data_IF_024517388368
#
_entry.id   IF_024517388368
#
_cell.length_a   1.000
_cell.length_b   1.000
_cell.length_c   1.000
_cell.angle_alpha   90.00
_cell.angle_beta   90.00
_cell.angle_gamma   90.00
#
_symmetry.space_group_name_H-M   'P 1'
#
loop_
_entity.id
_entity.type
_entity.pdbx_description
1 polymer ?
#
# COMPACT_ATOMS: atom_id res chain seq x y z
N UNK A 1 12.02 -21.21 11.03
CA UNK A 1 11.04 -20.24 11.47
C UNK A 1 11.40 -19.09 10.83
N UNK A 2 12.20 -17.91 10.76
CA UNK A 2 12.31 -16.98 10.20
C UNK A 2 11.86 -17.41 8.91
N UNK A 3 12.44 -18.03 8.12
CA UNK A 3 12.15 -17.92 6.42
C UNK A 3 10.60 -18.57 6.32
N UNK A 4 10.28 -19.59 6.78
CA UNK A 4 8.68 -19.89 7.12
C UNK A 4 8.07 -18.03 7.34
N UNK A 5 8.50 -17.58 8.46
CA UNK A 5 7.59 -16.44 8.47
C UNK A 5 7.33 -15.25 7.55
N UNK A 6 8.76 -15.12 6.96
CA UNK A 6 8.79 -13.86 5.81
C UNK A 6 8.31 -14.89 4.44
N UNK A 7 8.30 -16.20 4.26
CA UNK A 7 7.60 -16.70 2.94
C UNK A 7 5.89 -16.38 3.27
N UNK A 8 5.11 -16.67 4.32
CA UNK A 8 4.15 -16.46 4.77
C UNK A 8 3.38 -15.32 4.46
N UNK A 9 4.07 -14.46 4.91
CA UNK A 9 3.83 -13.12 4.22
C UNK A 9 3.74 -12.88 2.93
N UNK A 10 4.59 -13.61 2.30
CA UNK A 10 4.54 -13.17 0.12
C UNK A 10 3.30 -14.45 -0.12
N UNK A 11 2.64 -15.27 0.35
CA UNK A 11 2.12 -16.19 -0.03
C UNK A 11 0.41 -15.75 -1.14
N UNK A 12 -0.16 -14.89 -0.26
CA UNK A 12 -0.67 -13.91 -1.33
C UNK A 12 -0.52 -13.45 -2.43
N UNK A 13 0.53 -12.28 -2.89
CA UNK A 13 1.09 -11.81 -3.34
C UNK A 13 1.78 -12.72 -4.31
N UNK A 14 2.08 -14.31 -3.92
CA UNK A 14 2.90 -15.52 -4.74
C UNK A 14 1.89 -16.07 -5.43
N UNK A 15 0.24 -16.31 -4.86
CA UNK A 15 -0.64 -17.11 -5.93
C UNK A 15 -1.13 -15.76 -6.55
N UNK A 16 -1.11 -14.44 -6.55
CA UNK A 16 -1.46 -13.26 -7.29
C UNK A 16 -0.35 -13.31 -8.53
N UNK A 17 0.45 -13.83 -8.60
CA UNK A 17 1.17 -13.73 -9.96
C UNK A 17 2.11 -12.24 -9.45
N UNK A 18 2.37 -11.36 -7.80
CA UNK A 18 2.32 -10.01 -7.99
C UNK A 18 3.63 -9.74 -7.19
N UNK A 19 4.58 -11.08 -7.47
CA UNK A 19 5.99 -10.87 -6.55
C UNK A 19 6.85 -10.69 -7.86
N UNK A 20 7.88 -9.67 -7.63
CA UNK A 20 9.20 -9.98 -8.18
C UNK A 20 9.69 -10.93 -8.79
N UNK A 21 10.24 -11.10 -9.88
CA UNK A 21 10.71 -12.75 -10.45
C UNK A 21 11.67 -13.43 -9.56
N UNK A 22 13.16 -12.35 -9.14
CA UNK A 22 13.23 -13.22 -7.14
C UNK A 22 12.70 -13.05 -6.44
N UNK A 23 11.71 -12.87 -6.31
CA UNK A 23 11.48 -13.60 -5.03
C UNK A 23 10.22 -14.41 -5.11
N UNK A 24 9.60 -14.27 -6.13
CA UNK A 24 8.57 -15.29 -6.61
C UNK A 24 9.65 -16.91 -6.55
N UNK A 25 10.55 -16.49 -7.05
CA UNK A 25 11.40 -18.06 -7.56
C UNK A 25 12.20 -18.28 -6.10
N UNK A 26 12.37 -17.79 -5.03
CA UNK A 26 12.75 -18.21 -3.75
C UNK A 26 11.43 -18.28 -2.82
N UNK A 27 10.52 -17.65 -2.91
CA UNK A 27 9.10 -18.24 -2.48
C UNK A 27 8.65 -19.29 -2.78
N UNK A 28 8.37 -19.98 -4.01
CA UNK A 28 8.14 -21.52 -4.82
C UNK A 28 9.30 -22.37 -4.28
N UNK A 29 10.64 -22.30 -4.03
CA UNK A 29 11.68 -23.13 -3.67
C UNK A 29 11.53 -23.22 -2.22
N UNK A 30 10.90 -22.22 -1.36
CA UNK A 30 10.94 -22.60 0.21
C UNK A 30 9.10 -23.51 0.19
N UNK A 31 8.25 -23.14 -0.59
CA UNK A 31 7.09 -23.97 -0.71
C UNK A 31 7.40 -25.25 -1.00
N UNK A 32 8.12 -25.45 -2.11
CA UNK A 32 7.93 -26.90 -2.29
C UNK A 32 9.10 -27.53 -1.49
N UNK A 33 10.17 -27.15 -0.34
CA UNK A 33 10.53 -27.53 0.53
C UNK A 33 10.06 -27.92 1.83
N UNK A 34 8.69 -27.10 2.16
CA UNK A 34 7.98 -27.14 3.22
C UNK A 34 6.54 -27.64 3.00
N UNK A 35 6.62 -28.36 4.12
CA UNK A 35 5.22 -29.12 3.86
C UNK A 35 4.29 -27.79 4.58
N UNK A 36 4.45 -26.96 5.91
CA UNK A 36 3.84 -26.16 6.51
C UNK A 36 2.73 -24.72 5.40
N UNK A 37 4.56 -24.46 4.33
CA UNK A 37 3.90 -23.41 3.39
C UNK A 37 3.15 -23.95 2.21
N UNK A 38 3.32 -25.01 1.59
CA UNK A 38 2.19 -25.81 1.01
C UNK A 38 1.51 -25.81 1.33
N UNK A 39 0.93 -26.32 2.52
CA UNK A 39 -0.64 -26.34 3.20
C UNK A 39 -1.08 -25.10 3.09
N UNK A 40 -0.78 -24.23 3.48
CA UNK A 40 -1.50 -22.83 3.48
C UNK A 40 -1.40 -22.13 2.25
N UNK A 41 -0.72 -22.60 0.86
CA UNK A 41 -0.84 -22.38 -0.40
C UNK A 41 -1.84 -23.18 -0.53
N UNK A 42 -2.13 -23.94 -0.16
CA UNK A 42 -3.16 -24.47 -0.91
C UNK A 42 -4.83 -24.43 -0.36
N UNK A 43 -4.46 -23.89 0.94
CA UNK A 43 -5.92 -23.96 1.79
C UNK A 43 -6.18 -22.09 0.97
N UNK A 44 -4.94 -21.07 0.70
CA UNK A 44 -5.34 -19.69 0.25
C UNK A 44 -6.02 -20.16 -1.33
N UNK A 45 -5.33 -20.90 -1.72
CA UNK A 45 -5.63 -21.77 -3.26
C UNK A 45 -6.98 -21.83 -3.24
N UNK A 46 -7.82 -22.98 -2.23
CA UNK A 46 -9.21 -22.92 -2.05
C UNK A 46 -10.12 -22.06 -2.02
N UNK A 47 -9.84 -21.18 -1.17
CA UNK A 47 -10.61 -20.00 -0.62
C UNK A 47 -10.90 -19.49 -1.91
N UNK A 48 -10.34 -19.00 -2.46
CA UNK A 48 -10.10 -18.18 -3.79
C UNK A 48 -11.02 -18.89 -4.78
N UNK A 49 -10.72 -20.17 -4.53
CA UNK A 49 -11.52 -20.70 -5.64
C UNK A 49 -13.47 -20.67 -5.45
N UNK A 50 -13.55 -20.61 -4.37
CA UNK A 50 -14.41 -20.53 -2.96
C UNK A 50 -15.23 -18.99 -3.47
N UNK A 51 -14.34 -18.13 -3.50
CA UNK A 51 -14.29 -16.77 -3.43
C UNK A 51 -15.23 -15.98 -4.94
N UNK A 52 -14.44 -17.17 -5.80
CA UNK A 52 -14.65 -16.95 -7.15
C UNK A 52 -16.07 -17.23 -7.44
N UNK A 53 -16.18 -18.44 -7.18
CA UNK A 53 -17.41 -18.80 -7.65
C UNK A 53 -18.85 -18.84 -6.79
N UNK A 54 -18.42 -18.06 -5.97
CA UNK A 54 -19.34 -16.83 -5.03
C UNK A 54 -19.43 -15.85 -5.67
N UNK A 55 -18.74 -15.05 -6.23
CA UNK A 55 -18.46 -13.89 -6.74
C UNK A 55 -18.96 -14.00 -8.67
N UNK A 56 -19.19 -15.14 -8.95
CA UNK A 56 -19.25 -15.25 -10.62
C UNK A 56 -20.32 -14.36 -10.94
N UNK A 57 -19.78 -12.74 -10.98
CA UNK A 57 -20.52 -11.90 -11.54
C UNK A 57 -20.01 -11.65 -12.55
N UNK A 58 -20.48 -11.34 -13.96
CA UNK A 58 -20.30 -10.97 -15.55
C UNK A 58 -19.33 -9.79 -15.04
N UNK A 59 -18.35 -9.60 -15.65
CA UNK A 59 -17.05 -8.84 -15.91
C UNK A 59 -17.87 -7.20 -15.93
N UNK A 60 -17.78 -6.17 -15.89
CA UNK A 60 -18.41 -5.01 -15.96
C UNK A 60 -17.69 -4.49 -17.40
N UNK A 61 -18.15 -3.87 -18.12
CA UNK A 61 -17.20 -3.28 -19.39
C UNK A 61 -16.61 -2.43 -18.62
N UNK A 62 -15.66 -2.35 -18.79
CA UNK A 62 -14.50 -1.56 -18.36
C UNK A 62 -13.69 -0.41 -19.59
N UNK A 63 -14.28 -0.39 -20.98
CA UNK A 63 -13.73 -0.19 -21.96
C UNK A 63 -14.02 1.80 -21.95
N UNK A 64 -14.85 1.81 -20.94
CA UNK A 64 -14.92 3.39 -21.04
C UNK A 64 -14.11 3.96 -19.72
N UNK A 65 -13.90 3.41 -18.76
CA UNK A 65 -13.12 4.22 -17.71
C UNK A 65 -11.82 3.61 -17.53
N UNK A 66 -11.24 2.61 -17.79
CA UNK A 66 -9.92 1.88 -17.59
C UNK A 66 -9.05 2.67 -18.12
N UNK A 67 -9.00 3.55 -19.47
CA UNK A 67 -8.08 4.12 -19.81
C UNK A 67 -8.16 5.89 -18.85
N UNK A 68 -8.93 5.73 -17.86
CA UNK A 68 -8.90 6.99 -17.54
C UNK A 68 -8.13 6.76 -16.52
N UNK A 69 -8.75 5.82 -15.54
CA UNK A 69 -7.21 5.09 -14.77
C UNK A 69 -6.03 5.16 -15.08
N UNK A 70 -5.49 4.52 -15.93
CA UNK A 70 -4.35 4.01 -16.73
C UNK A 70 -3.38 5.67 -16.76
N UNK A 71 -4.45 6.52 -17.56
CA UNK A 71 -3.56 8.08 -17.10
C UNK A 71 -3.53 8.45 -16.24
N UNK A 72 -4.82 8.52 -15.46
CA UNK A 72 -4.38 8.75 -13.97
C UNK A 72 -2.93 7.70 -13.17
N UNK A 73 -2.64 6.95 -13.21
CA UNK A 73 -1.71 6.04 -12.62
C UNK A 73 -0.39 6.37 -13.38
N UNK A 74 -0.15 6.69 -14.93
CA UNK A 74 1.05 7.23 -15.36
C UNK A 74 1.39 8.64 -14.79
N UNK A 75 0.38 9.86 -14.87
CA UNK A 75 0.36 10.87 -14.60
C UNK A 75 0.91 11.11 -12.94
N UNK A 76 0.81 10.18 -12.17
CA UNK A 76 1.00 10.31 -10.57
C UNK A 76 2.44 9.86 -10.91
N UNK A 77 3.01 8.90 -11.43
CA UNK A 77 4.56 8.42 -11.36
C UNK A 77 5.73 9.62 -12.29
N UNK A 78 4.88 9.77 -12.69
CA UNK A 78 5.81 11.30 -13.73
C UNK A 78 5.39 12.49 -13.22
N UNK A 79 4.68 12.63 -11.92
CA UNK A 79 4.83 13.96 -10.79
C UNK A 79 6.26 13.63 -9.85
N UNK A 80 6.99 14.41 -10.02
CA UNK A 80 8.09 14.84 -9.45
C UNK A 80 7.62 14.83 -7.69
N UNK A 81 8.74 14.35 -6.92
CA UNK A 81 8.01 14.64 -5.50
C UNK A 81 8.23 16.75 -5.44
N UNK A 82 7.44 17.43 -5.12
CA UNK A 82 7.46 18.74 -4.86
C UNK A 82 8.47 18.86 -3.67
N UNK A 83 9.38 19.45 -4.11
CA UNK A 83 10.81 20.22 -3.36
C UNK A 83 9.98 20.59 -2.04
N UNK A 84 10.19 19.68 -0.86
CA UNK A 84 9.76 20.61 0.42
C UNK A 84 10.44 21.73 0.56
N UNK A 85 9.30 22.87 1.13
CA UNK A 85 10.37 24.14 1.32
C UNK A 85 11.26 24.37 2.31
N UNK A 86 12.02 24.95 1.52
CA UNK A 86 13.34 25.09 2.42
C UNK A 86 13.04 25.80 3.91
N UNK A 87 13.58 25.21 5.28
CA UNK A 87 13.04 25.74 6.50
C UNK A 87 13.87 27.08 6.30
N UNK A 88 12.85 27.94 7.03
CA UNK A 88 13.66 29.39 7.24
C UNK A 88 14.92 29.02 8.23
N UNK A 89 16.07 30.28 8.25
CA UNK A 89 17.25 30.04 8.91
C UNK A 89 16.66 31.01 9.69
N UNK A 90 15.80 30.24 10.71
CA UNK A 90 15.91 30.71 12.25
C UNK A 90 17.19 29.78 13.16
N UNK A 91 17.60 29.25 12.33
CA UNK A 91 19.05 28.76 12.84
C UNK A 91 20.38 29.44 12.60
N UNK A 92 19.97 30.31 12.95
CA UNK A 92 21.36 31.63 12.77
C UNK A 92 21.51 32.21 14.21
N UNK A 93 21.07 32.36 15.08
CA UNK A 93 21.10 32.96 16.39
C UNK A 93 21.86 32.16 17.46
N UNK A 94 23.54 32.27 17.93
CA UNK A 94 24.22 31.73 18.45
C UNK A 94 23.54 31.38 20.32
N UNK A 95 22.84 32.30 20.60
CA UNK A 95 21.93 31.83 21.60
C UNK A 95 21.42 30.80 22.24
N UNK A 96 21.32 29.86 21.42
CA UNK A 96 20.32 29.01 21.53
C UNK A 96 21.46 27.42 21.65
N UNK A 97 22.39 27.54 21.70
CA UNK A 97 23.30 26.60 21.47
C UNK A 97 23.43 25.41 22.39
N UNK A 98 23.19 25.89 23.64
CA UNK A 98 22.77 24.60 24.92
C UNK A 98 21.55 24.00 24.51
N UNK A 99 20.40 24.56 24.57
CA UNK A 99 19.15 23.79 24.81
C UNK A 99 19.04 22.55 23.33
N UNK A 100 20.10 23.31 22.08
CA UNK A 100 19.68 22.65 21.12
C UNK A 100 20.43 21.44 20.84
N UNK A 101 21.34 21.33 21.90
CA UNK A 101 22.54 20.10 21.86
C UNK A 101 21.65 18.91 22.50
N UNK A 102 20.86 19.33 23.79
CA UNK A 102 19.95 18.49 24.51
C UNK A 102 18.75 17.46 23.60
N UNK A 103 17.74 18.87 23.03
CA UNK A 103 16.96 18.36 21.95
C UNK A 103 17.34 17.61 20.38
N UNK A 104 18.48 17.73 20.20
CA UNK A 104 19.26 16.96 19.13
C UNK A 104 19.68 15.93 19.08
N UNK A 105 20.02 15.26 20.53
CA UNK A 105 20.18 13.88 21.35
C UNK A 105 19.25 13.10 21.58
N UNK A 106 18.06 14.09 22.24
CA UNK A 106 16.79 13.38 22.71
C UNK A 106 15.87 12.84 21.22
N UNK A 107 16.42 14.12 20.65
CA UNK A 107 15.46 13.86 18.87
C UNK A 107 16.25 12.41 18.32
N UNK A 108 17.73 12.53 17.91
CA UNK A 108 18.33 11.55 17.65
C UNK A 108 17.73 10.08 18.28
N UNK A 109 18.13 10.28 19.98
CA UNK A 109 17.52 8.71 20.40
C UNK A 109 16.04 8.26 19.98
N UNK A 110 15.20 9.81 19.91
CA UNK A 110 13.56 9.03 19.67
C UNK A 110 14.13 8.38 18.48
N UNK A 111 14.46 9.04 17.45
CA UNK A 111 14.32 8.33 15.92
C UNK A 111 15.03 7.26 15.90
N UNK A 112 16.10 7.01 16.53
CA UNK A 112 16.97 5.43 16.60
C UNK A 112 16.34 4.89 17.46
N UNK A 113 15.47 5.16 18.40
CA UNK A 113 14.34 4.01 18.79
C UNK A 113 13.12 3.84 17.81
N UNK A 114 13.06 4.99 17.20
CA UNK A 114 11.14 4.53 16.21
C UNK A 114 12.25 4.04 15.20
N UNK A 115 13.38 3.96 14.55
CA UNK A 115 13.73 3.67 13.55
C UNK A 115 13.90 1.78 14.09
N UNK A 116 14.42 1.53 15.13
CA UNK A 116 14.55 0.28 15.30
C UNK A 116 13.25 -0.55 15.64
N UNK A 117 11.99 0.17 15.62
CA UNK A 117 10.66 -0.63 16.64
C UNK A 117 10.26 -0.43 15.12
N UNK A 118 10.11 0.70 14.23
CA UNK A 118 9.21 0.14 12.48
C UNK A 118 9.88 -0.13 11.83
N UNK A 119 11.34 -0.89 12.03
CA UNK A 119 11.90 -1.40 10.82
C UNK A 119 11.95 -0.97 9.00
N UNK A 120 13.11 0.16 9.49
CA UNK A 120 13.46 0.63 7.91
C UNK A 120 12.27 1.12 6.84
N UNK A 121 10.99 0.78 7.36
CA UNK A 121 10.09 1.01 5.95
C UNK A 121 10.08 2.98 5.92
N UNK A 122 10.06 3.18 5.21
CA UNK A 122 9.87 5.07 4.72
C UNK A 122 8.65 4.68 5.76
N UNK A 123 8.29 6.37 5.94
CA UNK A 123 7.11 6.98 6.81
C UNK A 123 6.30 6.91 5.17
N UNK A 124 5.38 6.05 5.01
CA UNK A 124 4.23 5.72 4.12
C UNK A 124 3.59 6.73 4.34
N UNK A 125 3.55 8.44 3.47
CA UNK A 125 2.29 8.80 3.56
C UNK A 125 0.87 7.98 3.77
N UNK A 126 0.29 8.76 4.92
CA UNK A 126 -1.22 8.81 5.56
C UNK A 126 -1.86 8.74 4.33
N UNK A 127 -2.92 7.54 4.43
CA UNK A 127 -3.79 7.66 2.66
C UNK A 127 -4.73 9.00 2.46
N UNK A 128 -4.53 9.56 1.25
CA UNK A 128 -4.86 10.61 0.53
C UNK A 128 -6.15 10.00 0.44
N UNK A 129 -7.29 10.78 1.24
CA UNK A 129 -8.90 10.56 0.91
C UNK A 129 -8.72 11.38 0.07
N UNK A 130 -9.07 11.48 -1.28
CA UNK A 130 -9.66 12.11 -2.50
C UNK A 130 -10.91 11.72 -2.83
N UNK A 131 -11.79 12.73 -2.15
CA UNK A 131 -12.83 12.80 -3.29
C UNK A 131 -13.42 13.29 -4.14
N UNK A 132 -13.64 11.90 -5.46
CA UNK A 132 -13.86 12.01 -6.90
C UNK A 132 -15.31 12.74 -6.68
N UNK A 133 -15.50 14.15 -7.01
CA UNK A 133 -17.05 14.06 -7.60
C UNK A 133 -17.19 13.68 -9.20
N UNK A 134 -17.95 12.52 -8.94
CA UNK A 134 -18.53 11.60 -10.26
C UNK A 134 -19.42 13.23 -11.23
N UNK A 135 -19.63 12.83 -12.38
CA UNK A 135 -20.84 13.63 -13.25
C UNK A 135 -21.84 12.62 -12.95
N UNK A 136 -21.90 11.62 -12.27
CA UNK A 136 -23.24 10.67 -12.02
C UNK A 136 -23.55 11.66 -10.53
N UNK A 137 -24.96 11.69 -10.43
CA UNK A 137 -25.50 12.54 -9.32
C UNK A 137 -26.00 11.86 -8.09
N UNK A 138 -25.53 10.33 -7.92
CA UNK A 138 -26.04 9.02 -7.13
C UNK A 138 -24.60 8.25 -6.92
N UNK A 139 -23.66 8.38 -7.40
CA UNK A 139 -22.43 7.82 -7.00
C UNK A 139 -21.43 8.24 -5.94
N UNK A 140 -21.37 7.79 -4.65
CA UNK A 140 -20.10 8.80 -3.96
C UNK A 140 -18.87 7.39 -3.98
N UNK A 141 -17.44 8.05 -4.60
CA UNK A 141 -16.14 7.74 -5.11
C UNK A 141 -15.34 8.03 -3.94
N UNK A 142 -15.04 6.50 -3.12
CA UNK A 142 -13.83 7.01 -2.39
C UNK A 142 -12.68 6.37 -2.47
N UNK A 143 -11.75 6.81 -3.01
CA UNK A 143 -10.45 6.12 -3.55
C UNK A 143 -9.56 6.03 -2.45
N UNK A 144 -8.78 4.77 -2.27
CA UNK A 144 -7.76 4.90 -1.30
C UNK A 144 -6.50 4.38 -2.18
N UNK A 145 -5.56 5.13 -1.65
CA UNK A 145 -4.03 4.84 -2.75
C UNK A 145 -3.27 4.62 -1.35
N UNK A 146 -2.74 3.39 -1.79
CA UNK A 146 -1.39 3.65 -0.77
C UNK A 146 -0.11 3.42 -1.30
N UNK A 147 0.62 4.67 -1.46
CA UNK A 147 1.58 5.02 -2.25
C UNK A 147 2.65 4.40 -2.54
N UNK A 148 2.93 2.98 -1.81
CA UNK A 148 3.60 2.09 -1.49
C UNK A 148 4.09 0.73 -2.21
N UNK A 149 2.48 0.34 -2.40
CA UNK A 149 1.90 -0.60 -3.46
C UNK A 149 1.04 -0.15 -4.71
N UNK A 150 1.43 -0.48 -6.07
CA UNK A 150 0.70 0.14 -7.35
C UNK A 150 -0.99 -0.47 -7.49
N UNK A 151 -1.20 0.21 -6.28
CA UNK A 151 -2.23 -0.45 -5.63
C UNK A 151 -3.58 0.59 -5.23
N UNK A 152 -4.23 1.38 -6.41
CA UNK A 152 -5.61 1.77 -6.16
C UNK A 152 -6.80 1.15 -5.93
N UNK A 153 -7.12 1.25 -4.47
CA UNK A 153 -8.71 0.71 -4.20
C UNK A 153 -9.51 2.03 -4.22
N UNK A 154 -10.50 1.78 -5.44
CA UNK A 154 -11.59 2.45 -5.67
C UNK A 154 -13.14 2.01 -5.33
N UNK A 155 -13.44 2.58 -4.31
CA UNK A 155 -14.81 2.25 -3.35
C UNK A 155 -16.06 2.97 -4.09
N UNK A 156 -17.27 2.37 -5.25
CA UNK A 156 -18.14 2.61 -5.21
C UNK A 156 -19.44 2.06 -4.34
N UNK A 157 -19.62 3.27 -4.14
CA UNK A 157 -21.00 3.16 -3.15
C UNK A 157 -22.52 4.28 -3.88
N UNK A 158 -23.50 2.94 -4.11
CA UNK A 158 -24.44 3.47 -4.42
C UNK A 158 -25.37 4.09 -3.60
N UNK A 159 -25.74 5.60 -4.21
CA UNK A 159 -26.74 5.87 -3.18
C UNK A 159 -27.92 5.30 -3.85
N UNK A 160 -29.12 4.66 -2.82
CA UNK A 160 -30.55 4.22 -2.57
C UNK A 160 -30.85 2.70 -3.57
N UNK A 161 -30.72 1.60 -2.63
CA UNK A 161 -32.08 0.81 -2.73
C UNK A 161 -32.50 0.29 -1.36
N UNK A 162 -33.04 0.85 -0.30
CA UNK A 162 -33.86 -0.03 0.20
C UNK A 162 -34.59 1.51 1.43
N UNK A 163 -35.82 2.13 1.19
CA UNK A 163 -36.62 2.65 1.72
C UNK A 163 -37.93 2.35 1.19
N UNK A 164 -39.13 2.12 1.46
CA UNK A 164 -39.26 1.87 2.88
C UNK A 164 -39.39 0.32 3.31
#
# INVERSE_FOLDING_TARGET
MLRCYLTRRHLGAYLDGALEPARAHRTARHVEACAACRAEVAALARLRGLVREALAVPAPDWTGFWPGVVRGIEAARHRTPVPARRPLPLLARPRLAVGGVLAAVLALSLTLWQALDTGLGPTAPGPVIVSANTELPDATVMVYSVPEQELAVVWLLDGDANAP
#
